data_IF_038973402889
#
_entry.id   IF_038973402889
#
_cell.length_a   1.000
_cell.length_b   1.000
_cell.length_c   1.000
_cell.angle_alpha   90.00
_cell.angle_beta   90.00
_cell.angle_gamma   90.00
#
_symmetry.space_group_name_H-M   'P 1'
#
loop_
_entity.id
_entity.type
_entity.pdbx_description
1 polymer ?
#
# COMPACT_ATOMS: atom_id res chain seq x y z
N UNK A 1 -54.86 -32.93 -1.73
CA UNK A 1 -53.75 -31.79 -1.56
C UNK A 1 -54.19 -30.57 -2.20
N UNK A 2 -54.91 -29.72 -1.71
CA UNK A 2 -55.59 -29.12 -2.22
C UNK A 2 -55.44 -27.44 -2.14
N UNK A 3 -54.87 -26.86 -2.90
CA UNK A 3 -54.31 -25.68 -3.48
C UNK A 3 -55.66 -24.30 -3.33
N UNK A 4 -56.15 -23.88 -1.88
CA UNK A 4 -56.21 -22.77 -1.65
C UNK A 4 -56.02 -21.72 -1.82
N UNK A 5 -56.86 -21.32 -3.58
CA UNK A 5 -56.55 -19.84 -3.96
C UNK A 5 -57.62 -18.89 -3.32
N UNK A 6 -56.88 -17.74 -2.64
CA UNK A 6 -57.48 -16.93 -1.63
C UNK A 6 -58.16 -16.09 -3.22
N UNK A 7 -59.57 -15.70 -3.04
CA UNK A 7 -60.05 -14.61 -3.25
C UNK A 7 -60.07 -13.26 -3.18
N UNK A 8 -59.23 -12.74 -4.01
CA UNK A 8 -59.14 -10.85 -3.44
C UNK A 8 -60.72 -10.61 -4.23
N UNK A 9 -61.12 -9.43 -3.38
CA UNK A 9 -62.67 -9.00 -3.74
C UNK A 9 -62.12 -7.90 -4.77
N UNK A 10 -62.96 -7.54 -6.02
CA UNK A 10 -62.95 -6.73 -6.75
C UNK A 10 -63.09 -5.61 -5.88
N UNK A 11 -62.34 -4.79 -5.97
CA UNK A 11 -62.49 -3.40 -5.74
C UNK A 11 -61.97 -2.60 -4.35
N UNK A 12 -60.79 -3.72 -3.52
CA UNK A 12 -59.56 -3.60 -3.03
C UNK A 12 -58.75 -2.22 -3.59
N UNK A 13 -58.58 -1.04 -3.34
CA UNK A 13 -57.55 0.13 -4.32
C UNK A 13 -56.48 -0.38 -3.44
N UNK A 14 -55.56 -0.78 -4.57
CA UNK A 14 -54.33 -0.95 -3.86
C UNK A 14 -53.76 0.00 -2.23
N UNK A 15 -53.43 -0.29 -1.66
CA UNK A 15 -53.04 0.02 -0.65
C UNK A 15 -51.79 0.87 -1.06
N UNK A 16 -51.73 2.07 -1.03
CA UNK A 16 -50.66 2.87 -1.10
C UNK A 16 -49.30 3.13 -0.13
N UNK A 17 -48.85 2.06 -0.50
CA UNK A 17 -47.60 2.08 0.49
C UNK A 17 -46.76 3.03 0.61
N UNK A 18 -47.10 4.23 1.76
CA UNK A 18 -46.98 5.21 1.45
C UNK A 18 -45.25 4.52 1.93
N UNK A 19 -44.39 5.01 1.19
CA UNK A 19 -42.38 4.90 1.47
C UNK A 19 -42.68 5.95 1.58
N UNK A 20 -42.06 6.14 2.90
CA UNK A 20 -41.49 7.23 3.88
C UNK A 20 -40.79 8.35 3.08
N UNK A 21 -40.95 8.92 2.67
CA UNK A 21 -40.35 10.34 2.50
C UNK A 21 -38.99 10.21 3.12
N UNK A 22 -37.71 10.02 2.29
CA UNK A 22 -36.06 9.90 3.11
C UNK A 22 -36.13 10.78 3.88
N UNK A 23 -35.47 10.59 5.10
CA UNK A 23 -35.29 11.52 5.99
C UNK A 23 -34.28 12.24 5.48
N UNK A 24 -34.38 13.82 6.08
CA UNK A 24 -33.85 15.47 6.30
C UNK A 24 -32.49 14.63 6.15
N UNK A 25 -31.58 15.62 4.96
CA UNK A 25 -30.20 15.05 4.03
C UNK A 25 -29.17 15.54 5.32
N UNK A 26 -29.64 16.20 6.66
CA UNK A 26 -28.56 16.51 7.98
C UNK A 26 -28.42 15.03 8.42
N UNK A 27 -29.30 14.21 8.40
CA UNK A 27 -29.07 13.06 8.96
C UNK A 27 -27.93 12.25 8.44
N UNK A 28 -28.10 12.19 7.11
CA UNK A 28 -26.59 11.56 6.15
C UNK A 28 -25.29 11.89 6.63
N UNK A 29 -24.86 13.49 6.58
CA UNK A 29 -23.73 13.95 6.73
C UNK A 29 -23.37 13.54 8.07
N UNK A 30 -24.39 13.48 9.25
CA UNK A 30 -23.89 12.74 10.62
C UNK A 30 -23.51 11.57 10.52
N UNK A 31 -24.14 10.36 9.78
CA UNK A 31 -23.46 9.36 9.46
C UNK A 31 -21.75 9.19 8.84
N UNK A 32 -22.18 10.29 8.01
CA UNK A 32 -20.59 10.10 7.20
C UNK A 32 -19.72 10.54 8.13
N UNK A 33 -20.16 11.69 9.27
CA UNK A 33 -19.01 12.19 9.59
C UNK A 33 -18.65 10.80 11.27
N UNK A 34 -19.85 10.05 11.33
CA UNK A 34 -19.50 9.49 12.92
C UNK A 34 -18.50 8.32 12.02
N UNK A 35 -18.95 7.55 10.69
CA UNK A 35 -17.87 6.92 9.82
C UNK A 35 -16.79 7.71 9.86
N UNK A 36 -16.27 8.25 9.02
CA UNK A 36 -15.19 9.26 9.25
C UNK A 36 -14.37 9.04 10.40
N UNK A 37 -14.91 9.84 11.69
CA UNK A 37 -14.31 9.56 13.08
C UNK A 37 -13.90 8.26 13.24
N UNK A 38 -14.42 7.07 12.96
CA UNK A 38 -14.06 5.47 13.37
C UNK A 38 -13.25 5.64 12.12
N UNK A 39 -13.26 5.88 11.21
CA UNK A 39 -11.82 5.32 9.98
C UNK A 39 -10.61 5.85 10.38
N UNK A 40 -10.93 7.52 10.70
CA UNK A 40 -9.59 8.21 11.34
C UNK A 40 -8.82 7.84 12.61
N UNK A 41 -9.65 7.04 13.54
CA UNK A 41 -9.77 6.71 14.53
C UNK A 41 -8.34 5.40 14.62
N UNK A 42 -9.29 4.26 13.54
CA UNK A 42 -8.68 3.38 13.20
C UNK A 42 -7.07 3.69 12.48
N UNK A 43 -7.19 4.76 11.45
CA UNK A 43 -5.65 4.95 10.80
C UNK A 43 -4.88 5.93 11.48
N UNK A 44 -5.40 6.52 12.65
CA UNK A 44 -4.43 7.41 14.03
C UNK A 44 -3.68 5.86 14.40
N UNK A 45 -4.66 5.07 15.02
CA UNK A 45 -4.20 3.96 15.83
C UNK A 45 -2.86 3.10 15.12
N UNK A 46 -3.18 2.95 13.47
CA UNK A 46 -2.44 1.78 13.02
C UNK A 46 -1.08 3.11 12.52
N UNK A 47 -1.21 4.24 12.74
CA UNK A 47 0.06 5.35 12.54
C UNK A 47 0.52 5.26 13.69
N UNK A 48 0.12 5.05 15.12
CA UNK A 48 1.18 5.44 15.75
C UNK A 48 1.54 4.06 16.90
N UNK A 49 1.16 2.88 16.09
CA UNK A 49 1.73 1.91 16.34
C UNK A 49 2.77 1.69 15.46
N UNK A 50 3.08 1.91 13.79
CA UNK A 50 3.82 1.58 13.03
C UNK A 50 4.93 2.98 13.24
N UNK A 51 4.62 4.40 14.27
CA UNK A 51 5.77 5.27 14.17
C UNK A 51 6.37 5.08 15.51
N UNK A 52 6.11 4.21 16.58
CA UNK A 52 6.74 3.57 17.77
C UNK A 52 8.29 3.47 17.63
N UNK A 53 8.84 2.84 16.20
CA UNK A 53 10.11 2.49 15.83
C UNK A 53 10.70 3.73 15.08
N UNK A 54 10.15 4.64 15.00
CA UNK A 54 10.17 5.82 13.43
C UNK A 54 11.36 6.82 14.34
N UNK A 55 12.15 7.45 15.73
CA UNK A 55 13.00 7.78 16.20
C UNK A 55 13.96 7.22 16.41
N UNK A 56 13.87 5.74 16.49
CA UNK A 56 14.90 4.84 16.69
C UNK A 56 15.96 4.19 15.05
N UNK A 57 14.66 4.41 14.04
CA UNK A 57 15.05 4.56 12.38
C UNK A 57 15.99 6.00 12.29
N UNK A 58 15.15 6.86 12.40
CA UNK A 58 15.71 8.12 12.51
C UNK A 58 17.24 8.21 12.87
N UNK A 59 17.96 8.20 14.19
CA UNK A 59 18.85 8.08 14.71
C UNK A 59 19.84 6.98 14.13
N UNK A 60 19.23 5.83 13.85
CA UNK A 60 20.08 5.17 12.95
C UNK A 60 20.39 5.75 11.74
N UNK A 61 19.67 6.12 10.79
CA UNK A 61 20.20 7.02 9.36
C UNK A 61 20.67 7.35 9.81
N UNK A 62 21.12 8.78 10.76
CA UNK A 62 21.88 9.69 10.68
C UNK A 62 23.42 9.39 11.04
N UNK A 63 23.71 7.74 11.62
CA UNK A 63 25.03 7.70 12.35
C UNK A 63 25.43 6.44 11.06
N UNK A 64 24.52 5.93 9.87
CA UNK A 64 24.98 5.33 9.13
C UNK A 64 24.73 4.17 9.41
N UNK A 65 24.29 3.79 10.64
CA UNK A 65 23.67 2.00 10.82
C UNK A 65 22.27 1.72 9.68
N UNK A 66 21.94 2.42 9.26
CA UNK A 66 20.37 2.45 8.51
C UNK A 66 20.95 3.25 7.15
N UNK A 67 20.84 2.72 5.67
CA UNK A 67 20.98 3.25 4.46
C UNK A 67 19.48 3.20 3.89
N UNK A 68 18.97 4.86 3.46
CA UNK A 68 17.99 4.61 2.14
C UNK A 68 18.56 4.29 0.80
N UNK A 69 18.40 3.55 0.70
CA UNK A 69 18.91 2.73 -0.96
C UNK A 69 18.39 4.12 -1.93
N UNK A 70 17.17 5.21 -1.83
CA UNK A 70 17.32 6.21 -2.83
C UNK A 70 17.99 7.17 -2.58
N UNK A 71 18.71 7.58 -1.73
CA UNK A 71 19.55 8.23 -1.08
C UNK A 71 20.67 8.33 -1.58
N UNK A 72 21.41 7.04 -1.40
CA UNK A 72 22.86 6.31 -1.93
C UNK A 72 23.18 7.22 -3.07
N UNK A 73 24.52 7.97 -2.68
CA UNK A 73 25.01 8.96 -4.02
C UNK A 73 26.32 8.15 -4.21
N UNK A 74 26.88 7.02 -3.87
CA UNK A 74 27.66 6.53 -4.20
C UNK A 74 27.68 4.76 -3.63
N UNK A 75 28.57 3.81 -4.20
CA UNK A 75 29.17 2.99 -4.01
C UNK A 75 29.45 3.06 -2.14
N UNK A 76 30.45 3.74 -1.87
CA UNK A 76 31.18 3.74 -0.18
C UNK A 76 30.51 3.85 0.57
N UNK A 77 29.25 4.14 0.25
CA UNK A 77 28.02 4.08 1.25
C UNK A 77 26.96 2.74 1.95
N UNK A 78 27.36 1.99 0.92
CA UNK A 78 26.92 0.82 1.08
C UNK A 78 28.03 -0.41 2.29
N UNK A 79 29.39 -0.25 1.86
CA UNK A 79 30.68 -0.92 2.60
C UNK A 79 30.42 -1.01 3.76
N UNK A 80 29.80 -0.35 4.75
CA UNK A 80 29.56 -0.56 6.42
C UNK A 80 28.79 -1.72 6.04
N UNK A 81 27.10 -2.09 5.31
CA UNK A 81 26.66 -2.98 5.53
C UNK A 81 26.89 -4.18 4.72
N UNK A 82 28.40 -4.16 4.19
CA UNK A 82 28.75 -5.81 3.55
C UNK A 82 30.17 -6.15 4.64
N UNK A 83 29.93 -6.02 6.03
CA UNK A 83 30.78 -6.26 6.92
C UNK A 83 30.54 -8.12 6.81
N UNK A 84 29.75 -8.35 6.42
CA UNK A 84 29.49 -9.82 5.74
C UNK A 84 30.20 -10.61 4.89
N UNK A 85 31.08 -9.95 4.22
CA UNK A 85 32.07 -10.13 2.92
C UNK A 85 33.47 -9.63 3.65
N UNK A 86 34.71 -10.54 4.37
CA UNK A 86 35.68 -10.58 4.60
C UNK A 86 36.93 -9.81 3.60
N UNK A 87 36.52 -10.10 2.23
CA UNK A 87 37.62 -9.15 1.54
C UNK A 87 36.91 -7.84 0.89
N UNK A 88 38.31 -7.18 0.99
CA UNK A 88 37.86 -5.60 0.87
C UNK A 88 37.46 -5.15 -0.59
N UNK A 89 38.32 -6.07 -0.90
CA UNK A 89 37.71 -5.87 -2.69
C UNK A 89 36.42 -7.16 -3.51
N UNK A 90 36.19 -7.91 -2.45
CA UNK A 90 34.51 -8.31 -2.63
C UNK A 90 33.73 -6.98 -2.80
N UNK A 91 34.11 -6.85 -1.27
CA UNK A 91 33.02 -5.53 -0.87
C UNK A 91 32.95 -4.45 -1.57
N UNK A 92 33.90 -3.81 -2.26
CA UNK A 92 33.83 -2.94 -3.05
C UNK A 92 32.94 -3.40 -4.39
N UNK A 93 33.35 -4.58 -5.02
CA UNK A 93 32.34 -5.03 -6.00
C UNK A 93 31.06 -5.01 -6.05
N UNK A 94 30.71 -5.17 -5.00
CA UNK A 94 29.14 -6.28 -4.24
C UNK A 94 28.42 -4.33 -4.25
N UNK A 95 29.07 -3.68 -3.50
CA UNK A 95 28.51 -2.23 -3.27
C UNK A 95 28.80 -1.44 -4.59
N UNK A 96 29.32 -1.74 -5.51
CA UNK A 96 29.28 -1.32 -7.14
C UNK A 96 28.40 -2.03 -7.71
N UNK A 97 28.08 -3.35 -7.93
CA UNK A 97 26.90 -3.94 -8.43
C UNK A 97 25.45 -3.23 -7.76
N UNK A 98 25.41 -3.34 -6.57
CA UNK A 98 24.31 -2.32 -5.54
C UNK A 98 23.74 -1.28 -6.27
N UNK A 99 24.97 -0.77 -6.11
CA UNK A 99 25.33 1.34 -6.65
C UNK A 99 24.44 0.97 -8.15
N UNK A 100 25.09 0.11 -9.00
CA UNK A 100 24.95 -0.06 -10.02
C UNK A 100 23.35 -0.34 -10.97
N UNK A 101 22.57 -1.09 -10.00
CA UNK A 101 21.31 -2.00 -9.68
C UNK A 101 20.46 -0.13 -9.43
N UNK A 102 21.02 -0.13 -8.24
CA UNK A 102 19.69 1.64 -7.66
C UNK A 102 19.69 2.58 -8.72
N UNK A 103 20.76 2.76 -9.21
CA UNK A 103 21.43 3.92 -10.62
C UNK A 103 20.10 3.63 -11.36
N UNK A 104 19.90 2.29 -11.93
CA UNK A 104 18.57 2.04 -13.17
C UNK A 104 17.62 1.83 -12.46
N UNK A 105 17.18 1.00 -11.44
CA UNK A 105 15.76 0.75 -10.61
C UNK A 105 15.02 1.56 -9.82
N UNK A 106 15.87 3.05 -9.42
CA UNK A 106 15.41 4.01 -8.54
C UNK A 106 13.94 4.68 -9.36
N UNK A 107 13.16 5.39 -8.65
CA UNK A 107 12.81 5.14 -6.93
C UNK A 107 12.82 3.91 -7.15
N UNK A 108 13.16 2.86 -5.89
CA UNK A 108 12.36 1.69 -5.26
C UNK A 108 11.46 2.02 -4.43
N UNK A 109 9.92 0.86 -4.73
CA UNK A 109 9.47 1.13 -3.87
C UNK A 109 9.34 0.19 -2.20
N UNK A 110 10.19 -1.01 -2.75
CA UNK A 110 10.42 -2.16 -1.69
C UNK A 110 12.41 -2.47 -1.76
N UNK A 111 12.42 -2.77 -0.57
CA UNK A 111 14.35 -3.22 -0.37
C UNK A 111 14.02 -5.05 -1.12
N UNK A 112 13.02 -5.61 -0.91
CA UNK A 112 12.57 -6.73 -1.41
C UNK A 112 12.95 -6.46 -3.17
N UNK A 113 13.08 -5.55 -3.86
CA UNK A 113 13.42 -5.55 -5.06
C UNK A 113 14.43 -5.91 -5.13
N UNK A 114 15.27 -5.78 -4.70
CA UNK A 114 17.57 -5.87 -4.25
C UNK A 114 17.70 -7.33 -4.28
N UNK A 115 16.22 -8.32 -4.07
CA UNK A 115 16.26 -9.62 -4.61
C UNK A 115 16.47 -9.82 -5.84
N UNK A 116 16.30 -8.89 -7.11
CA UNK A 116 16.31 -9.39 -8.37
C UNK A 116 17.86 -9.39 -8.38
N UNK A 117 18.56 -8.81 -7.77
CA UNK A 117 20.36 -8.27 -8.02
C UNK A 117 20.96 -9.90 -8.31
N UNK A 118 21.22 -10.23 -8.97
CA UNK A 118 21.57 -12.01 -9.54
C UNK A 118 22.86 -11.68 -10.70
N UNK A 119 23.97 -12.64 -9.66
CA UNK A 119 25.03 -12.50 -10.46
C UNK A 119 25.29 -14.08 -11.20
N UNK A 120 25.74 -14.02 -12.40
CA UNK A 120 25.59 -15.64 -13.24
C UNK A 120 27.16 -16.41 -12.56
N UNK A 121 27.02 -17.98 -12.79
CA UNK A 121 28.21 -18.06 -12.45
C UNK A 121 29.39 -17.90 -12.94
N UNK A 122 29.27 -18.39 -14.33
CA UNK A 122 30.29 -17.61 -15.31
C UNK A 122 31.40 -16.04 -14.69
N UNK A 123 30.06 -15.19 -14.56
CA UNK A 123 30.66 -14.01 -13.90
C UNK A 123 31.60 -14.29 -12.80
N UNK A 124 31.01 -15.07 -11.77
CA UNK A 124 31.41 -15.29 -10.18
C UNK A 124 32.87 -16.30 -11.05
N UNK A 125 33.04 -16.99 -11.41
CA UNK A 125 34.35 -17.80 -12.31
C UNK A 125 35.38 -17.13 -12.87
N UNK A 126 34.90 -15.63 -13.58
CA UNK A 126 35.62 -14.81 -13.94
C UNK A 126 36.70 -14.08 -13.66
N UNK A 127 35.97 -13.75 -12.76
CA UNK A 127 36.26 -12.30 -11.88
C UNK A 127 37.13 -13.01 -10.30
N UNK A 128 38.35 -12.68 -10.03
CA UNK A 128 38.95 -13.23 -8.98
C UNK A 128 38.70 -12.46 -7.96
N UNK A 129 38.15 -11.32 -7.57
CA UNK A 129 37.72 -10.62 -6.65
C UNK A 129 36.30 -11.42 -6.04
N UNK A 130 35.58 -12.52 -6.67
CA UNK A 130 34.76 -13.39 -5.49
C UNK A 130 35.34 -14.01 -4.91
N UNK A 131 35.33 -14.03 -3.79
CA UNK A 131 35.89 -14.82 -2.42
C UNK A 131 35.00 -15.81 -2.15
N UNK A 132 34.10 -15.45 -1.79
CA UNK A 132 32.96 -16.21 -0.92
C UNK A 132 31.73 -16.78 -1.30
N UNK A 133 31.62 -15.93 -2.75
CA UNK A 133 30.67 -16.36 -3.59
C UNK A 133 31.03 -17.41 -4.34
N UNK A 134 32.92 -17.96 -5.01
CA UNK A 134 32.85 -18.83 -5.35
C UNK A 134 33.04 -20.31 -4.66
N UNK A 135 33.13 -19.82 -3.38
CA UNK A 135 33.15 -20.83 -2.54
C UNK A 135 31.46 -20.99 -1.84
N UNK A 136 30.78 -20.40 -2.57
CA UNK A 136 29.53 -21.06 -2.40
C UNK A 136 29.22 -21.70 -3.41
N UNK A 137 29.68 -21.48 -4.78
CA UNK A 137 29.88 -21.79 -6.24
C UNK A 137 29.78 -23.10 -5.92
N UNK A 138 31.02 -23.78 -5.24
CA UNK A 138 31.87 -24.84 -5.35
C UNK A 138 30.87 -25.75 -4.54
N UNK A 139 30.46 -25.62 -2.98
CA UNK A 139 29.42 -26.30 -2.23
C UNK A 139 28.31 -26.45 -2.97
N UNK A 140 27.57 -25.86 -4.06
CA UNK A 140 26.28 -26.17 -4.73
C UNK A 140 26.72 -27.13 -5.94
N UNK A 141 27.62 -26.49 -6.21
CA UNK A 141 28.55 -27.61 -7.23
C UNK A 141 28.55 -29.54 -6.71
N UNK A 142 28.96 -29.56 -5.60
CA UNK A 142 29.28 -30.51 -5.08
C UNK A 142 28.09 -31.15 -4.90
N UNK A 143 27.00 -30.93 -4.79
CA UNK A 143 25.38 -31.05 -4.00
C UNK A 143 24.59 -31.52 -5.04
N UNK A 144 25.24 -31.64 -6.76
CA UNK A 144 24.53 -31.62 -7.80
C UNK A 144 23.36 -30.79 -8.13
N UNK A 145 23.18 -29.51 -7.71
CA UNK A 145 22.12 -28.49 -7.89
C UNK A 145 22.83 -27.47 -8.47
N UNK A 146 22.81 -27.54 -10.24
CA UNK A 146 23.25 -26.69 -11.24
C UNK A 146 22.72 -25.35 -11.09
N UNK A 147 23.27 -24.03 -9.62
CA UNK A 147 21.89 -22.87 -10.04
C UNK A 147 23.08 -22.26 -11.07
N UNK A 148 22.29 -21.61 -11.97
CA UNK A 148 22.70 -20.17 -13.06
C UNK A 148 22.71 -19.51 -12.62
N UNK A 149 22.41 -18.80 -11.80
CA UNK A 149 22.12 -17.35 -11.18
C UNK A 149 21.86 -17.68 -9.91
N UNK A 150 23.35 -16.56 -9.01
CA UNK A 150 23.10 -16.81 -7.28
C UNK A 150 22.45 -15.31 -7.19
N UNK A 151 22.05 -15.30 -5.57
CA UNK A 151 21.41 -14.31 -4.98
C UNK A 151 22.78 -13.84 -4.73
N UNK A 152 22.69 -12.43 -5.27
CA UNK A 152 24.52 -11.45 -4.50
C UNK A 152 24.15 -10.97 -3.41
N UNK A 153 23.03 -11.44 -2.69
CA UNK A 153 22.66 -10.91 -0.92
C UNK A 153 21.55 -11.02 -0.48
N UNK A 154 21.81 -12.15 0.71
CA UNK A 154 20.95 -12.39 1.20
C UNK A 154 19.71 -11.64 2.25
N UNK A 155 18.00 -11.73 1.44
CA UNK A 155 17.51 -10.60 1.43
C UNK A 155 17.56 -10.42 3.23
N UNK A 156 17.37 -11.74 3.52
CA UNK A 156 16.87 -11.69 5.53
C UNK A 156 17.95 -10.71 6.00
N UNK A 157 19.49 -10.88 5.66
CA UNK A 157 20.53 -10.15 6.51
C UNK A 157 20.29 -8.88 6.37
N UNK A 158 19.56 -8.17 5.04
CA UNK A 158 20.43 -6.72 4.70
C UNK A 158 18.70 -5.68 4.99
N UNK A 159 17.13 -6.69 4.61
CA UNK A 159 16.71 -5.98 5.09
C UNK A 159 16.35 -4.62 6.13
N UNK A 160 17.33 -5.55 7.81
CA UNK A 160 16.91 -4.78 9.19
C UNK A 160 17.95 -3.38 8.98
N UNK A 161 18.67 -3.45 7.72
CA UNK A 161 19.83 -2.43 7.42
C UNK A 161 19.59 -1.04 6.69
N UNK A 162 18.58 -1.78 5.80
CA UNK A 162 18.10 -0.85 4.51
C UNK A 162 16.52 -0.27 4.27
N UNK A 163 16.15 0.74 3.86
CA UNK A 163 14.98 1.50 3.77
C UNK A 163 14.79 1.81 2.59
N UNK A 164 13.80 1.75 1.96
CA UNK A 164 13.33 3.16 0.59
C UNK A 164 12.72 4.26 0.82
N UNK A 165 12.64 4.46 1.96
CA UNK A 165 12.27 5.84 2.88
C UNK A 165 12.32 6.40 4.29
N UNK A 166 12.45 7.00 4.27
CA UNK A 166 12.45 8.23 5.91
C UNK A 166 11.17 8.17 6.49
N UNK A 167 11.28 8.15 7.77
CA UNK A 167 10.26 8.24 8.72
C UNK A 167 9.06 9.17 7.95
N UNK A 168 9.76 10.51 7.90
CA UNK A 168 9.18 11.76 7.46
C UNK A 168 8.87 11.95 6.38
N UNK A 169 9.29 10.80 5.22
CA UNK A 169 8.79 10.80 3.69
C UNK A 169 7.64 9.93 4.00
N UNK A 170 7.78 8.47 4.92
CA UNK A 170 6.16 8.01 4.82
C UNK A 170 5.07 8.93 5.71
N UNK A 171 5.04 9.65 6.57
CA UNK A 171 3.97 10.56 7.40
C UNK A 171 3.88 11.27 6.43
N UNK A 172 4.58 11.77 5.29
CA UNK A 172 4.22 12.59 4.27
C UNK A 172 3.06 12.08 3.53
N UNK A 173 3.44 11.05 2.65
CA UNK A 173 2.72 9.90 2.36
C UNK A 173 1.42 9.90 2.42
N UNK A 174 1.43 8.91 4.25
CA UNK A 174 0.39 8.60 4.73
C UNK A 174 -0.44 9.55 5.08
N UNK A 175 -0.41 11.26 5.24
CA UNK A 175 -1.30 11.86 5.32
C UNK A 175 -1.78 12.63 4.19
N UNK A 176 -1.10 12.35 2.98
CA UNK A 176 -1.23 12.47 1.80
C UNK A 176 -2.41 11.54 1.12
N UNK A 177 -2.55 10.07 1.12
CA UNK A 177 -3.23 9.52 0.65
C UNK A 177 -4.35 9.29 1.19
N UNK A 178 -4.57 9.31 2.98
CA UNK A 178 -5.43 9.98 3.43
C UNK A 178 -6.31 10.82 3.22
N UNK A 179 -6.00 12.04 3.19
CA UNK A 179 -5.97 12.57 3.45
C UNK A 179 -7.15 13.01 1.52
N UNK A 180 -6.64 12.39 0.85
CA UNK A 180 -6.81 11.89 -0.84
C UNK A 180 -8.70 11.02 -0.59
N UNK A 181 -8.10 10.13 0.30
CA UNK A 181 -9.40 9.03 0.52
C UNK A 181 -10.58 9.73 1.22
N UNK A 182 -10.56 10.49 2.20
CA UNK A 182 -12.09 11.49 2.57
C UNK A 182 -11.89 12.13 1.78
N UNK A 183 -11.20 12.72 1.35
CA UNK A 183 -11.63 13.43 -0.01
C UNK A 183 -12.91 13.24 -1.05
N UNK A 184 -12.52 12.34 -1.19
CA UNK A 184 -13.63 11.99 -2.27
C UNK A 184 -14.71 11.47 -1.61
N UNK A 185 -15.16 10.99 -0.54
CA UNK A 185 -16.14 10.75 -0.19
C UNK A 185 -17.07 12.28 0.33
N UNK A 186 -16.65 12.98 0.60
CA UNK A 186 -16.70 14.29 1.21
C UNK A 186 -16.96 15.08 -0.51
N UNK A 187 -16.33 14.90 -1.46
CA UNK A 187 -16.55 15.32 -2.62
C UNK A 187 -17.61 14.60 -3.65
N UNK A 188 -18.31 13.42 -3.27
CA UNK A 188 -19.21 12.49 -3.24
C UNK A 188 -20.56 13.25 -2.95
N UNK A 189 -20.61 13.62 -1.31
CA UNK A 189 -21.68 14.14 -0.58
C UNK A 189 -21.92 15.65 -1.01
N UNK A 190 -21.00 16.28 -1.31
CA UNK A 190 -21.12 17.79 -2.04
C UNK A 190 -21.78 17.58 -3.21
N UNK A 191 -21.19 16.75 -4.01
CA UNK A 191 -21.96 16.73 -5.15
C UNK A 191 -23.36 16.18 -5.58
N UNK A 192 -23.72 15.55 -4.61
CA UNK A 192 -25.16 14.80 -4.33
C UNK A 192 -25.72 16.07 -3.47
N UNK A 193 -25.67 16.89 -2.64
CA UNK A 193 -26.02 17.37 -2.12
C UNK A 193 -26.33 18.72 -3.08
N UNK A 194 -25.98 19.37 -3.75
CA UNK A 194 -25.96 20.30 -4.82
C UNK A 194 -26.51 19.49 -5.81
N UNK A 195 -26.15 18.41 -6.36
CA UNK A 195 -26.84 17.57 -7.71
C UNK A 195 -28.48 17.59 -6.87
N UNK A 196 -28.89 17.53 -6.54
CA UNK A 196 -30.29 16.98 -5.62
C UNK A 196 -30.64 15.42 -5.64
N UNK A 197 -29.58 14.50 -5.85
CA UNK A 197 -29.37 13.10 -6.08
C UNK A 197 -30.73 12.66 -4.90
N UNK A 198 -31.46 11.88 -6.02
CA UNK A 198 -32.79 11.17 -5.45
C UNK A 198 -32.48 9.91 -5.17
N UNK A 199 -31.27 9.24 -5.43
CA UNK A 199 -31.25 8.03 -4.76
C UNK A 199 -31.01 7.75 -2.84
N UNK A 200 -30.92 7.04 -2.40
CA UNK A 200 -30.47 6.17 -0.99
C UNK A 200 -29.53 6.37 -0.54
N UNK A 201 -28.63 7.94 -0.09
CA UNK A 201 -27.46 8.68 0.43
C UNK A 201 -27.40 7.62 1.74
N UNK A 202 -27.47 6.38 2.59
CA UNK A 202 -27.05 6.13 2.93
C UNK A 202 -25.99 4.93 3.12
N UNK A 203 -26.26 4.61 1.98
CA UNK A 203 -25.40 4.17 1.36
C UNK A 203 -24.24 4.14 1.36
N UNK A 204 -23.71 5.93 1.37
CA UNK A 204 -22.35 6.58 0.75
C UNK A 204 -21.41 6.64 2.27
N UNK A 205 -22.25 6.54 3.58
CA UNK A 205 -21.66 6.18 5.12
C UNK A 205 -20.82 4.62 5.37
N UNK A 206 -22.04 3.72 4.55
CA UNK A 206 -21.78 2.27 4.38
C UNK A 206 -20.56 1.56 4.16
N UNK A 207 -20.39 2.64 2.57
CA UNK A 207 -19.31 2.27 1.47
C UNK A 207 -17.77 2.90 2.01
N UNK A 208 -18.28 4.25 3.01
CA UNK A 208 -17.41 4.49 3.69
C UNK A 208 -16.26 4.73 4.70
N UNK A 209 -17.22 3.61 5.49
CA UNK A 209 -17.19 2.75 6.74
C UNK A 209 -16.17 1.33 6.19
N UNK A 210 -16.89 0.34 5.54
CA UNK A 210 -16.20 -0.62 4.35
C UNK A 210 -14.88 -0.44 4.21
N UNK A 211 -14.55 0.39 2.80
CA UNK A 211 -13.53 0.94 2.91
C UNK A 211 -12.59 1.06 3.62
N UNK A 212 -12.79 1.92 4.29
CA UNK A 212 -12.40 2.45 5.46
C UNK A 212 -11.33 1.61 6.61
N UNK A 213 -12.11 0.29 6.97
CA UNK A 213 -11.65 -0.97 7.57
C UNK A 213 -10.70 -1.50 6.28
N UNK A 214 -10.47 -1.72 4.92
CA UNK A 214 -10.02 -1.85 4.25
C UNK A 214 -8.78 -1.33 3.68
N UNK A 215 -8.90 -0.22 4.12
CA UNK A 215 -7.90 1.15 4.23
C UNK A 215 -6.66 1.00 5.63
N UNK A 216 -7.51 0.59 6.63
CA UNK A 216 -6.66 0.33 7.87
C UNK A 216 -5.99 -1.00 7.99
N UNK A 217 -6.89 -2.08 7.46
CA UNK A 217 -5.52 -2.98 7.14
C UNK A 217 -4.30 -3.41 6.21
N UNK A 218 -4.91 -2.68 4.86
CA UNK A 218 -3.63 -1.81 3.94
C UNK A 218 -2.46 -1.00 4.56
N UNK A 219 -2.86 -0.27 5.55
CA UNK A 219 -1.85 0.56 6.04
C UNK A 219 -0.98 -0.47 7.40
N UNK A 220 -1.85 -1.39 7.89
CA UNK A 220 -1.19 -2.62 9.01
C UNK A 220 -0.70 -3.39 8.16
N UNK A 221 -0.54 -3.69 7.39
CA UNK A 221 0.33 -5.44 7.05
C UNK A 221 1.15 -5.01 6.56
N UNK A 222 2.15 -3.97 6.23
CA UNK A 222 3.08 -3.71 5.66
C UNK A 222 4.07 -2.78 6.66
N UNK A 223 5.72 -3.09 6.54
CA UNK A 223 6.26 -2.42 6.93
C UNK A 223 6.67 -1.09 6.11
N UNK A 224 6.63 0.21 7.08
CA UNK A 224 6.35 1.75 6.44
C UNK A 224 7.64 1.98 5.79
N UNK A 225 8.41 1.36 6.31
CA UNK A 225 10.13 1.96 5.50
C UNK A 225 10.66 1.39 4.77
N UNK A 226 9.87 0.14 4.46
CA UNK A 226 10.73 -0.95 3.96
C UNK A 226 10.32 -1.47 2.42
N UNK A 227 8.73 -1.56 2.94
CA UNK A 227 7.51 -2.50 1.98
C UNK A 227 7.31 -1.35 1.10
N UNK A 228 6.28 -2.15 0.04
CA UNK A 228 5.70 -1.10 -1.02
C UNK A 228 4.15 -1.10 -0.44
N UNK A 229 3.84 0.35 -0.56
CA UNK A 229 2.93 0.83 0.24
C UNK A 229 1.81 0.91 -0.48
N UNK A 230 0.99 -0.38 -0.16
CA UNK A 230 -0.53 -0.32 -0.84
C UNK A 230 -2.00 0.05 -0.59
N UNK A 231 -1.24 0.94 0.79
CA UNK A 231 -2.75 1.04 0.86
C UNK A 231 -2.99 2.82 0.06
N UNK A 232 -1.69 3.21 -0.50
CA UNK A 232 -1.81 4.21 -1.94
C UNK A 232 -2.83 3.55 -3.01
N UNK A 233 -2.09 2.57 -3.63
CA UNK A 233 -3.27 1.89 -4.73
C UNK A 233 -4.12 1.90 -4.06
N UNK A 234 -4.61 1.66 -3.06
CA UNK A 234 -6.11 1.06 -2.58
C UNK A 234 -6.74 3.06 -2.05
N UNK A 235 -6.09 3.71 -1.78
CA UNK A 235 -7.20 5.51 -1.52
C UNK A 235 -7.50 5.96 -3.18
N UNK A 236 -5.52 5.62 -4.14
CA UNK A 236 -6.42 6.19 -5.22
C UNK A 236 -7.59 5.23 -5.76
N UNK A 237 -7.54 3.93 -5.91
CA UNK A 237 -8.78 3.13 -6.27
C UNK A 237 -10.34 3.83 -5.86
N UNK A 238 -10.52 3.59 -4.36
CA UNK A 238 -11.05 4.09 -3.70
C UNK A 238 -11.41 5.71 -4.43
N UNK A 239 -10.68 6.53 -4.37
CA UNK A 239 -10.86 8.24 -4.98
C UNK A 239 -11.34 7.93 -6.29
N UNK A 240 -11.39 7.15 -7.09
CA UNK A 240 -11.68 7.37 -8.40
C UNK A 240 -13.06 6.09 -8.42
N UNK A 241 -13.08 5.55 -7.93
CA UNK A 241 -14.32 4.76 -7.88
C UNK A 241 -15.14 5.89 -7.42
N UNK A 242 -15.08 6.91 -6.18
CA UNK A 242 -16.22 7.76 -5.83
C UNK A 242 -16.10 8.89 -7.16
N UNK A 243 -15.17 9.40 -7.55
CA UNK A 243 -15.57 10.23 -8.64
C UNK A 243 -16.37 9.13 -10.10
N UNK A 244 -16.92 8.24 -9.98
CA UNK A 244 -17.43 7.46 -10.97
C UNK A 244 -19.03 7.54 -10.39
N UNK A 245 -19.06 7.46 -9.00
CA UNK A 245 -20.04 7.71 -8.32
C UNK A 245 -20.58 8.55 -7.81
N UNK A 246 -20.25 10.06 -8.14
CA UNK A 246 -21.00 11.13 -8.48
C UNK A 246 -21.42 11.23 -9.69
N UNK A 247 -20.83 10.53 -10.79
CA UNK A 247 -21.60 10.90 -12.31
C UNK A 247 -23.19 11.07 -12.09
N UNK A 248 -23.85 10.55 -11.80
CA UNK A 248 -25.09 9.90 -11.58
C UNK A 248 -26.04 11.03 -11.48
N UNK A 249 -25.27 12.02 -10.53
CA UNK A 249 -25.95 13.27 -10.03
C UNK A 249 -26.20 14.32 -11.06
N UNK A 250 -25.03 14.30 -11.89
CA UNK A 250 -25.32 14.84 -13.72
C UNK A 250 -26.50 14.56 -14.49
N UNK A 251 -26.86 13.55 -14.29
CA UNK A 251 -27.67 12.88 -15.37
C UNK A 251 -28.74 12.29 -14.56
N UNK A 252 -29.92 12.84 -14.35
CA UNK A 252 -31.34 12.32 -14.56
C UNK A 252 -30.96 10.77 -15.15
N UNK A 253 -30.42 9.79 -14.29
CA UNK A 253 -31.08 8.31 -15.40
C UNK A 253 -32.02 7.74 -14.54
N UNK A 254 -32.67 7.78 -15.45
CA UNK A 254 -34.21 6.85 -15.29
C UNK A 254 -33.76 5.38 -15.38
N UNK A 255 -33.30 4.58 -14.18
CA UNK A 255 -33.38 3.30 -13.97
C UNK A 255 -34.51 2.62 -14.63
N UNK A 256 -35.82 3.20 -14.74
CA UNK A 256 -37.55 2.56 -14.67
C UNK A 256 -37.40 2.03 -16.13
N UNK A 257 -36.59 2.50 -16.97
CA UNK A 257 -37.06 1.78 -18.63
C UNK A 257 -36.34 0.30 -18.77
#
# INVERSE_FOLDING_TARGET
>A
MALTRSWTAPGARPEVVNIRKPAAPRSELVWLLGASLLVAAGLAMVYAAKSEGFAGAEDRLKRGELVNVNLVTGPEQLLPLLESFPGRAERELVAQKIFDFLARARPLGNVGALARLRVSAEEIESDPRWDVLRRRLRQQQSQSRPAQRFELVPLAIWKPLMVVRSPREFRAVFLEWTALYFAGFYLVALVWGVGRFRGDRAFLPALHLLTGIGLILMASMRDPLRDTLEFRKFSLGVFLGCLLLALPAFKAFDYRR
#
